data_IF_222870825175
#
_entry.id   IF_222870825175
#
_cell.length_a   1.000
_cell.length_b   1.000
_cell.length_c   1.000
_cell.angle_alpha   90.00
_cell.angle_beta   90.00
_cell.angle_gamma   90.00
#
_symmetry.space_group_name_H-M   'P 1'
#
loop_
_entity.id
_entity.type
_entity.pdbx_description
1 polymer ?
#
# COMPACT_ATOMS: atom_id res chain seq x y z
N UNK A 1 -14.73 22.82 19.41
CA UNK A 1 -14.35 21.81 19.40
C UNK A 1 -13.28 21.73 18.74
N UNK A 2 -12.35 21.37 19.67
CA UNK A 2 -10.61 21.65 19.03
C UNK A 2 -10.36 19.92 19.10
N UNK A 3 -10.52 19.38 17.75
CA UNK A 3 -9.86 18.22 17.49
C UNK A 3 -8.51 17.99 17.54
N UNK A 4 -8.25 17.08 18.53
CA UNK A 4 -6.71 17.20 19.14
C UNK A 4 -6.34 15.66 18.22
N UNK A 5 -5.80 16.25 16.88
CA UNK A 5 -4.97 15.87 15.92
C UNK A 5 -3.61 15.11 16.62
N UNK A 6 -3.54 13.54 16.43
CA UNK A 6 -2.58 13.11 16.87
C UNK A 6 -1.52 12.92 15.61
N UNK A 7 0.38 12.55 16.56
CA UNK A 7 0.87 12.33 15.89
C UNK A 7 0.94 11.85 14.80
N UNK A 8 0.28 10.46 14.37
CA UNK A 8 -0.13 9.60 13.51
C UNK A 8 -1.13 10.32 12.13
N UNK A 9 -1.94 11.35 12.95
CA UNK A 9 -2.23 12.09 12.11
C UNK A 9 -1.64 12.98 11.34
N UNK A 10 -0.72 14.03 11.95
CA UNK A 10 0.07 14.64 11.60
C UNK A 10 1.02 13.95 10.01
N UNK A 11 1.51 12.97 10.87
CA UNK A 11 2.21 12.36 9.66
C UNK A 11 1.63 11.87 8.31
N UNK A 12 0.30 11.08 8.56
CA UNK A 12 -0.72 10.96 7.30
C UNK A 12 -1.12 12.60 6.53
N UNK A 13 -1.04 13.30 6.86
CA UNK A 13 -1.11 14.47 6.41
C UNK A 13 -0.22 15.24 5.89
N UNK A 14 1.10 15.51 6.30
CA UNK A 14 2.29 14.90 5.46
C UNK A 14 2.76 14.37 4.12
N UNK A 15 2.31 12.91 4.63
CA UNK A 15 2.39 11.95 3.39
C UNK A 15 1.68 12.51 2.38
N UNK A 16 -0.20 12.31 2.85
CA UNK A 16 -0.57 13.22 1.31
C UNK A 16 0.07 14.15 0.88
N UNK A 17 0.62 15.32 1.62
CA UNK A 17 1.16 16.03 1.04
C UNK A 17 1.86 16.15 -0.44
N UNK A 18 3.05 14.94 0.39
CA UNK A 18 4.10 14.50 -0.67
C UNK A 18 3.54 13.65 -1.69
N UNK A 19 2.51 13.23 -1.45
CA UNK A 19 2.20 12.15 -2.46
C UNK A 19 1.05 13.12 -3.47
N UNK A 20 1.04 14.41 -3.38
CA UNK A 20 0.10 15.00 -4.13
C UNK A 20 0.04 15.64 -5.50
N UNK A 21 1.43 15.01 -5.91
CA UNK A 21 2.06 15.45 -7.18
C UNK A 21 1.77 14.43 -8.14
N UNK A 22 1.35 13.38 -7.75
CA UNK A 22 1.39 11.80 -8.28
C UNK A 22 0.01 11.44 -8.27
N UNK A 23 -0.71 12.32 -8.20
CA UNK A 23 -2.61 12.44 -8.18
C UNK A 23 -3.63 12.41 -7.44
N UNK A 24 -4.55 11.90 -7.46
CA UNK A 24 -5.83 11.65 -6.34
C UNK A 24 -5.55 11.10 -5.52
N UNK A 25 -4.83 11.19 -4.35
CA UNK A 25 -4.82 10.39 -3.16
C UNK A 25 -5.70 10.67 -1.88
N UNK A 26 -5.77 9.49 -1.65
CA UNK A 26 -6.68 9.78 -0.30
C UNK A 26 -6.81 8.62 0.92
N UNK A 27 -6.63 9.01 1.98
CA UNK A 27 -6.37 8.13 3.28
C UNK A 27 -7.44 7.75 3.52
N UNK A 28 -7.82 6.21 4.45
CA UNK A 28 -8.84 6.08 5.16
C UNK A 28 -8.05 5.66 6.07
N UNK A 29 -8.78 5.53 7.23
CA UNK A 29 -8.12 5.03 8.48
C UNK A 29 -9.20 3.68 8.78
N UNK A 30 -7.74 2.85 9.34
CA UNK A 30 -8.17 1.22 8.69
C UNK A 30 -7.52 0.47 10.55
N UNK A 31 -8.38 -0.03 11.47
CA UNK A 31 -7.62 -1.20 12.50
C UNK A 31 -6.23 -0.10 12.65
N UNK A 32 -5.77 0.16 13.31
CA UNK A 32 -4.63 1.19 13.87
C UNK A 32 -4.01 1.94 12.92
N UNK A 33 -4.14 2.16 11.86
CA UNK A 33 -3.58 3.14 11.01
C UNK A 33 -4.48 3.69 9.81
N UNK A 34 -3.83 3.63 8.88
CA UNK A 34 -4.34 4.30 7.39
C UNK A 34 -4.08 3.37 6.06
N UNK A 35 -5.13 3.02 5.48
CA UNK A 35 -4.70 2.94 3.99
C UNK A 35 -4.91 4.35 3.00
N UNK A 36 -3.98 4.13 2.42
CA UNK A 36 -3.86 5.03 0.90
C UNK A 36 -4.16 4.37 -0.15
N UNK A 37 -5.03 5.43 -0.89
CA UNK A 37 -5.48 4.94 -2.08
C UNK A 37 -5.07 6.04 -3.40
N UNK A 38 -4.52 5.80 -4.38
CA UNK A 38 -4.13 6.65 -4.99
C UNK A 38 -4.98 6.25 -6.43
N UNK A 39 -6.40 7.32 -6.73
CA UNK A 39 -7.59 7.17 -6.89
C UNK A 39 -8.67 5.98 -6.99
N UNK A 40 -8.54 4.94 -7.60
CA UNK A 40 -8.95 3.98 -6.72
C UNK A 40 -8.55 2.55 -5.98
N UNK A 41 -7.16 2.46 -6.59
CA UNK A 41 -5.85 2.08 -6.05
C UNK A 41 -5.47 1.86 -4.65
N UNK A 42 -5.88 0.59 -3.93
CA UNK A 42 -5.22 0.79 -2.64
C UNK A 42 -3.42 0.46 -2.66
N UNK A 43 -2.85 1.31 -2.56
CA UNK A 43 -0.98 1.37 -3.23
C UNK A 43 0.03 1.59 -1.64
N UNK A 44 -0.36 2.33 -0.64
CA UNK A 44 -0.07 2.18 0.76
C UNK A 44 -0.43 2.25 2.14
N UNK A 45 -0.24 1.85 2.88
CA UNK A 45 -0.56 1.70 4.03
C UNK A 45 0.25 2.54 5.10
N UNK A 46 -0.20 3.81 6.04
CA UNK A 46 0.56 3.83 7.23
C UNK A 46 0.50 3.48 8.54
N UNK A 47 1.15 3.26 9.34
CA UNK A 47 1.37 2.08 10.43
C UNK A 47 2.63 2.57 11.28
N UNK A 48 2.14 3.42 12.47
CA UNK A 48 3.34 3.34 13.76
C UNK A 48 3.87 4.21 13.29
N UNK A 49 3.42 5.42 12.34
CA UNK A 49 4.42 6.43 12.16
C UNK A 49 5.50 6.17 10.72
N UNK A 50 5.05 4.95 9.99
CA UNK A 50 5.95 4.33 9.19
C UNK A 50 4.67 3.76 7.61
N UNK A 51 5.06 4.51 6.34
CA UNK A 51 4.85 4.63 4.80
C UNK A 51 5.02 3.00 4.73
N UNK A 52 4.11 2.14 4.26
CA UNK A 52 4.64 0.81 3.41
C UNK A 52 4.14 0.86 2.57
N UNK A 53 4.30 0.61 1.33
CA UNK A 53 3.90 0.35 -0.30
C UNK A 53 4.03 -0.72 -0.49
N UNK A 54 3.16 -0.89 -1.50
CA UNK A 54 2.20 -2.10 -1.29
C UNK A 54 3.59 -2.83 -2.68
N UNK A 55 3.90 -3.79 -3.18
CA UNK A 55 4.83 -4.54 -3.86
C UNK A 55 3.39 -6.09 -4.46
N UNK A 56 4.70 -6.34 -6.17
CA UNK A 56 4.29 -7.25 -6.13
C UNK A 56 5.73 -8.73 -6.65
N UNK A 57 5.07 -9.58 -7.02
CA UNK A 57 6.11 -10.24 -7.28
C UNK A 57 7.42 -9.82 -8.48
N UNK A 58 6.67 -8.44 -9.34
CA UNK A 58 8.22 -8.14 -10.28
C UNK A 58 8.20 -6.96 -9.74
N UNK A 59 7.89 -6.40 -8.60
CA UNK A 59 8.20 -4.75 -7.69
C UNK A 59 9.07 -4.98 -6.56
N UNK A 60 9.00 -5.98 -5.82
CA UNK A 60 9.51 -6.65 -4.46
C UNK A 60 11.14 -6.48 -4.88
N UNK A 61 11.81 -6.94 -5.85
CA UNK A 61 13.41 -7.33 -6.38
C UNK A 61 14.11 -5.92 -5.97
N UNK A 62 13.36 -4.57 -6.21
CA UNK A 62 13.42 -3.14 -5.84
C UNK A 62 13.88 -2.89 -4.69
N UNK A 63 12.76 -2.99 -4.00
CA UNK A 63 12.40 -3.07 -2.19
C UNK A 63 14.12 -3.83 -1.42
N UNK A 64 13.62 -4.82 -2.00
CA UNK A 64 14.73 -5.94 -1.23
C UNK A 64 16.21 -5.40 -1.41
N UNK A 65 16.65 -4.79 -3.15
CA UNK A 65 17.82 -4.53 -3.11
C UNK A 65 18.31 -3.18 -2.41
N UNK A 66 17.41 -2.36 -2.22
CA UNK A 66 17.49 -0.84 -0.99
C UNK A 66 17.45 -1.80 0.67
N UNK A 67 17.66 -2.98 0.98
CA UNK A 67 17.16 -3.52 2.26
C UNK A 67 16.00 -2.94 2.79
N UNK A 68 14.73 -2.69 2.43
CA UNK A 68 13.75 -2.35 2.77
C UNK A 68 12.93 -3.72 3.55
N UNK A 69 12.20 -3.24 4.12
CA UNK A 69 11.66 -4.12 5.05
C UNK A 69 10.46 -4.84 4.87
N UNK A 70 9.93 -5.70 4.89
CA UNK A 70 8.42 -6.08 4.83
C UNK A 70 7.52 -5.56 5.81
N UNK A 71 5.98 -5.37 5.51
CA UNK A 71 5.47 -4.80 6.58
C UNK A 71 4.88 -6.57 6.91
N UNK A 72 5.56 -6.66 8.22
CA UNK A 72 4.42 -8.36 9.26
C UNK A 72 3.45 -8.36 9.94
N UNK A 73 2.51 -8.91 9.43
CA UNK A 73 1.45 -9.14 10.23
C UNK A 73 1.55 -10.58 11.68
N UNK A 74 1.94 -9.92 12.41
CA UNK A 74 1.89 -11.34 13.78
C UNK A 74 0.36 -11.29 13.94
N UNK A 75 -0.24 -12.57 13.71
CA UNK A 75 -1.07 -13.36 13.96
C UNK A 75 -0.65 -14.47 15.12
N UNK A 76 -1.32 -14.73 16.15
CA UNK A 76 -1.84 -15.63 16.92
C UNK A 76 -0.18 -16.74 17.08
N UNK A 77 -0.10 -17.31 15.98
CA UNK A 77 0.72 -18.48 15.69
C UNK A 77 1.96 -18.39 14.37
N UNK A 78 1.79 -16.86 14.09
CA UNK A 78 2.41 -17.14 12.48
C UNK A 78 2.33 -15.83 12.08
N UNK A 79 3.58 -15.38 11.68
CA UNK A 79 3.80 -13.74 11.37
C UNK A 79 3.88 -14.33 9.66
N UNK A 80 3.16 -13.45 9.13
CA UNK A 80 2.63 -13.25 7.31
C UNK A 80 3.31 -12.52 7.08
N UNK A 81 4.40 -11.78 6.68
CA UNK A 81 4.51 -11.12 5.34
C UNK A 81 3.53 -10.58 4.33
N UNK A 82 3.16 -9.35 4.59
CA UNK A 82 2.07 -8.76 3.88
C UNK A 82 3.20 -8.21 2.64
N UNK A 83 2.41 -7.70 1.29
CA UNK A 83 3.13 -7.27 -0.23
C UNK A 83 3.10 -6.26 0.24
N UNK A 84 3.86 -5.61 1.16
CA UNK A 84 4.39 -4.32 1.63
C UNK A 84 5.21 -3.67 2.08
N UNK A 85 6.33 -2.63 1.66
CA UNK A 85 7.52 -2.68 2.14
C UNK A 85 7.27 -1.37 3.18
N UNK A 86 8.37 -1.30 3.49
CA UNK A 86 9.03 -0.01 4.00
C UNK A 86 9.24 1.10 2.75
N UNK A 87 8.63 2.27 2.98
CA UNK A 87 8.96 3.26 1.70
C UNK A 87 10.41 3.88 1.95
N UNK A 88 11.15 3.74 1.33
CA UNK A 88 12.36 4.70 1.24
C UNK A 88 13.08 6.07 1.90
N UNK A 89 13.73 6.25 2.39
CA UNK A 89 13.47 7.60 3.29
C UNK A 89 13.54 8.39 2.13
N UNK A 90 14.09 8.98 1.36
CA UNK A 90 13.99 9.58 0.35
C UNK A 90 13.03 10.26 -0.44
N UNK A 91 11.98 9.28 -0.40
CA UNK A 91 10.57 9.74 -0.73
C UNK A 91 10.02 10.67 0.28
N UNK A 92 10.36 11.02 1.49
CA UNK A 92 10.10 11.94 2.38
C UNK A 92 11.17 13.29 2.20
N UNK A 93 11.70 13.53 1.62
CA UNK A 93 12.27 14.80 1.00
C UNK A 93 12.41 15.12 -0.35
N UNK A 94 11.84 13.82 -2.02
CA UNK A 94 11.90 14.15 -2.66
C UNK A 94 10.78 13.77 -3.33
N UNK A 95 10.18 14.94 -3.65
CA UNK A 95 8.78 14.57 -4.32
C UNK A 95 8.86 13.87 -5.85
N UNK A 96 10.20 13.67 -6.31
CA UNK A 96 9.83 12.70 -7.72
C UNK A 96 10.28 11.33 -7.27
N UNK A 97 10.73 11.24 -6.62
CA UNK A 97 11.37 9.47 -5.63
C UNK A 97 9.99 9.32 -4.85
N UNK A 98 9.54 9.93 -4.13
CA UNK A 98 7.37 9.11 -3.56
C UNK A 98 7.05 9.35 -5.29
N UNK A 99 6.55 10.27 -6.18
CA UNK A 99 5.96 9.90 -7.56
C UNK A 99 6.21 8.60 -7.79
N UNK A 100 7.53 8.28 -8.30
CA UNK A 100 8.30 6.89 -8.68
C UNK A 100 7.96 5.68 -7.85
N UNK A 101 8.32 6.24 -6.55
CA UNK A 101 8.08 4.77 -6.04
C UNK A 101 5.92 4.11 -5.69
N UNK A 102 5.41 5.25 -5.65
CA UNK A 102 4.33 5.25 -5.97
C UNK A 102 3.69 4.89 -7.06
N UNK A 103 4.37 5.30 -8.39
CA UNK A 103 4.16 4.23 -9.73
C UNK A 103 4.34 2.80 -9.46
N UNK A 104 5.11 2.50 -8.91
CA UNK A 104 5.23 1.08 -8.81
C UNK A 104 4.27 0.47 -8.23
N UNK A 105 3.97 1.05 -6.78
CA UNK A 105 2.68 0.54 -6.08
C UNK A 105 1.61 0.60 -6.73
N UNK A 106 1.69 1.48 -7.36
CA UNK A 106 0.32 1.91 -8.15
C UNK A 106 0.05 0.21 -9.10
N UNK A 107 1.36 0.08 -10.19
CA UNK A 107 1.47 -1.10 -11.00
C UNK A 107 0.85 -2.32 -10.60
N UNK A 108 1.67 -2.16 -9.03
CA UNK A 108 1.51 -3.67 -8.55
C UNK A 108 0.01 -3.65 -7.62
N UNK A 109 -0.50 -2.81 -7.74
CA UNK A 109 -2.26 -2.94 -7.25
C UNK A 109 -2.83 -2.85 -8.21
N UNK A 110 -2.49 -2.63 -9.47
CA UNK A 110 -3.69 -2.75 -10.77
C UNK A 110 -3.62 -4.60 -10.79
N UNK A 111 -2.00 -5.30 -11.58
CA UNK A 111 -2.12 -6.64 -11.28
C UNK A 111 -2.73 -6.95 -10.19
N UNK A 112 -2.75 -7.49 -9.03
CA UNK A 112 -3.19 -7.69 -8.02
C UNK A 112 -4.58 -7.61 -8.24
N UNK A 113 -5.62 -6.56 -8.48
CA UNK A 113 -7.01 -6.35 -9.09
C UNK A 113 -7.17 -7.01 -10.75
N UNK A 114 -6.49 -6.96 -11.38
CA UNK A 114 -6.56 -8.48 -12.22
C UNK A 114 -6.69 -9.66 -11.82
N UNK A 115 -5.39 -10.19 -11.16
CA UNK A 115 -5.69 -11.34 -10.88
C UNK A 115 -6.44 -11.91 -10.16
N UNK A 116 -7.24 -10.94 -8.93
CA UNK A 116 -8.20 -11.15 -8.08
C UNK A 116 -9.82 -11.65 -9.17
N UNK A 117 -9.65 -10.77 -10.28
CA UNK A 117 -10.74 -10.49 -11.36
C UNK A 117 -10.84 -11.91 -11.78
N UNK A 118 -9.60 -12.51 -12.51
CA UNK A 118 -9.04 -13.67 -12.85
C UNK A 118 -9.90 -14.94 -12.81
N UNK A 119 -9.13 -14.84 -11.09
CA UNK A 119 -9.21 -15.87 -10.10
C UNK A 119 -10.87 -16.08 -9.66
N UNK A 120 -11.99 -14.65 -9.35
CA UNK A 120 -13.18 -14.80 -9.28
C UNK A 120 -13.53 -15.29 -10.76
N UNK A 121 -13.52 -15.25 -11.44
CA UNK A 121 -14.28 -15.85 -13.00
C UNK A 121 -13.58 -17.30 -12.83
N UNK A 122 -12.99 -17.30 -12.81
CA UNK A 122 -12.42 -18.58 -13.03
C UNK A 122 -13.23 -20.22 -11.64
N UNK A 123 -13.03 -19.39 -10.62
CA UNK A 123 -14.15 -19.85 -9.78
C UNK A 123 -15.94 -20.14 -9.22
N UNK A 124 -16.02 -19.18 -10.65
CA UNK A 124 -17.54 -19.05 -10.84
C UNK A 124 -17.71 -19.55 -11.89
N UNK A 125 -17.55 -19.79 -12.69
CA UNK A 125 -17.49 -21.27 -14.10
C UNK A 125 -17.09 -22.56 -13.16
N UNK A 126 -15.98 -22.93 -12.50
CA UNK A 126 -15.95 -24.20 -11.96
C UNK A 126 -17.27 -24.82 -10.88
N UNK A 127 -17.82 -23.74 -10.39
CA UNK A 127 -19.40 -23.82 -9.54
C UNK A 127 -20.39 -24.66 -10.43
N UNK A 128 -20.52 -23.75 -12.11
CA UNK A 128 -21.30 -24.19 -12.82
C UNK A 128 -21.74 -25.79 -13.36
N UNK A 129 -20.74 -26.23 -13.13
CA UNK A 129 -20.35 -27.73 -13.89
C UNK A 129 -20.81 -29.04 -12.85
N UNK A 130 -21.53 -28.68 -11.88
CA UNK A 130 -22.04 -29.25 -11.03
C UNK A 130 -23.31 -29.75 -10.83
N UNK A 131 -24.30 -29.90 -11.47
CA UNK A 131 -25.52 -30.41 -11.67
C UNK A 131 -26.24 -31.45 -12.64
#
# INVERSE_FOLDING_TARGET
>A
MTRRTSKQDEFVEFVLEQMASAGQVRARRMFGGYGIYLAEHFVAIILNEKLFLKTDDSTQPEFEARGLKPLVFRMKTKQIPARYFEAPPEVFDDPEEMTRWLQLARTAAVRAKQDRKVRRAVEARSRGHKS
#
